data_IF_745384828585
#
_entry.id   IF_745384828585
#
_cell.length_a   1.000
_cell.length_b   1.000
_cell.length_c   1.000
_cell.angle_alpha   90.00
_cell.angle_beta   90.00
_cell.angle_gamma   90.00
#
_symmetry.space_group_name_H-M   'P 1'
#
loop_
_entity.id
_entity.type
_entity.pdbx_description
1 polymer ?
#
# COMPACT_ATOMS: atom_id res chain seq x y z
N UNK A 1 64.13 -5.64 -18.78
CA UNK A 1 62.75 -4.91 -18.67
C UNK A 1 61.88 -5.77 -18.14
N UNK A 2 60.90 -5.30 -17.07
CA UNK A 2 59.88 -6.12 -16.47
C UNK A 2 58.92 -5.41 -16.82
N UNK A 3 58.19 -5.50 -17.57
CA UNK A 3 56.56 -4.79 -17.64
C UNK A 3 55.86 -5.31 -16.45
N UNK A 4 55.59 -4.24 -15.11
CA UNK A 4 54.71 -5.10 -14.49
C UNK A 4 53.26 -4.26 -15.18
N UNK A 5 52.32 -5.46 -15.50
CA UNK A 5 51.00 -5.21 -15.98
C UNK A 5 50.28 -4.57 -14.86
N UNK A 6 49.99 -3.60 -14.17
CA UNK A 6 49.21 -2.83 -13.55
C UNK A 6 47.91 -3.96 -13.30
N UNK A 7 47.95 -4.83 -12.31
CA UNK A 7 46.61 -5.37 -12.39
C UNK A 7 45.31 -4.11 -11.72
N UNK A 8 44.45 -3.69 -13.00
CA UNK A 8 43.53 -3.10 -12.69
C UNK A 8 42.42 -3.63 -11.76
N UNK A 9 42.34 -2.36 -10.77
CA UNK A 9 41.59 -2.93 -9.33
C UNK A 9 40.16 -3.57 -9.73
N UNK A 10 39.64 -4.52 -9.79
CA UNK A 10 38.18 -5.02 -10.54
C UNK A 10 37.20 -3.59 -9.92
N UNK A 11 36.75 -3.77 -10.56
CA UNK A 11 35.39 -2.18 -10.33
C UNK A 11 34.54 -2.72 -9.48
N UNK A 12 34.00 -2.12 -8.37
CA UNK A 12 32.87 -3.15 -7.64
C UNK A 12 31.60 -3.55 -8.66
N UNK A 13 30.75 -4.33 -8.71
CA UNK A 13 29.75 -4.47 -9.31
C UNK A 13 28.64 -3.19 -9.43
N UNK A 14 28.25 -3.04 -8.26
CA UNK A 14 27.33 -2.04 -8.46
C UNK A 14 28.22 -0.10 -8.58
N UNK A 15 29.44 -0.53 -9.49
CA UNK A 15 30.11 0.70 -9.44
C UNK A 15 29.50 1.84 -10.36
N UNK A 16 28.90 2.87 -10.38
CA UNK A 16 28.37 3.75 -10.55
C UNK A 16 26.54 3.47 -10.90
N UNK A 17 25.82 2.37 -9.95
CA UNK A 17 24.94 2.01 -9.17
C UNK A 17 24.22 3.51 -8.77
N UNK A 18 22.73 3.90 -8.46
CA UNK A 18 22.12 4.79 -7.65
C UNK A 18 21.97 3.71 -6.49
N UNK A 19 22.33 4.21 -5.14
CA UNK A 19 22.40 3.41 -4.13
C UNK A 19 21.36 4.03 -3.21
N UNK A 20 20.55 2.94 -2.16
CA UNK A 20 20.11 3.67 -0.94
C UNK A 20 21.77 4.07 0.09
N UNK A 21 21.55 4.51 1.21
CA UNK A 21 22.70 4.86 2.20
C UNK A 21 22.73 3.72 2.76
N UNK A 22 21.84 2.26 2.88
CA UNK A 22 21.76 0.60 2.88
C UNK A 22 22.27 0.14 1.98
N UNK A 23 23.35 0.94 1.13
CA UNK A 23 23.60 0.24 0.17
C UNK A 23 23.29 -0.60 -0.97
N UNK A 24 21.26 -0.66 -1.31
CA UNK A 24 20.87 -1.34 -1.94
C UNK A 24 20.71 -0.75 -3.23
N UNK A 25 20.73 -1.28 -4.16
CA UNK A 25 20.18 -0.65 -5.54
C UNK A 25 19.09 -0.11 -5.91
N UNK A 26 18.46 0.75 -6.75
CA UNK A 26 17.05 1.08 -6.77
C UNK A 26 16.36 -0.24 -7.41
N UNK A 27 16.79 -1.15 -8.44
CA UNK A 27 16.56 -2.15 -9.16
C UNK A 27 16.05 -3.11 -8.06
N UNK A 28 16.94 -3.40 -6.85
CA UNK A 28 17.11 -4.70 -6.04
C UNK A 28 15.66 -3.90 -5.17
N UNK A 29 15.78 -2.87 -4.63
CA UNK A 29 14.17 -1.98 -3.66
C UNK A 29 13.15 -2.44 -4.28
N UNK A 30 13.65 -2.13 -5.61
CA UNK A 30 12.00 -2.40 -6.36
C UNK A 30 11.48 -3.68 -6.44
N UNK A 31 12.68 -4.74 -7.37
CA UNK A 31 12.23 -6.52 -7.37
C UNK A 31 11.49 -6.76 -5.69
N UNK A 32 12.58 -6.07 -4.67
CA UNK A 32 11.87 -6.60 -3.13
C UNK A 32 10.57 -6.30 -3.26
N UNK A 33 10.34 -5.18 -2.89
CA UNK A 33 9.13 -4.52 -2.92
C UNK A 33 7.71 -5.21 -3.47
N UNK A 34 7.75 -5.48 -4.98
CA UNK A 34 7.49 -6.04 -6.02
C UNK A 34 6.60 -8.21 -5.60
N UNK A 35 8.40 -8.41 -4.81
CA UNK A 35 8.19 -10.12 -4.52
C UNK A 35 7.20 -9.78 -3.06
N UNK A 36 7.70 -8.88 -2.12
CA UNK A 36 6.70 -9.15 -0.90
C UNK A 36 5.45 -8.97 -0.86
N UNK A 37 5.00 -7.78 -2.23
CA UNK A 37 3.71 -7.97 -2.49
C UNK A 37 2.79 -9.07 -3.23
N UNK A 38 3.45 -9.71 -4.00
CA UNK A 38 3.34 -10.72 -4.52
C UNK A 38 3.43 -12.26 -3.08
N UNK A 39 4.13 -12.22 -2.26
CA UNK A 39 3.82 -13.23 -1.00
C UNK A 39 2.94 -13.18 -0.78
N UNK A 40 2.23 -11.61 0.26
CA UNK A 40 1.42 -11.11 0.73
C UNK A 40 0.28 -11.64 0.01
N UNK A 41 -0.27 -11.50 -1.39
CA UNK A 41 -1.17 -11.50 -2.22
C UNK A 41 -1.52 -13.12 -2.31
N UNK A 42 -0.42 -13.73 -2.15
CA UNK A 42 -0.49 -15.66 -1.89
C UNK A 42 -0.42 -16.12 -0.53
N UNK A 43 -0.15 -15.57 0.15
CA UNK A 43 0.16 -16.61 1.13
C UNK A 43 -0.68 -15.50 2.85
N UNK A 44 -0.76 -14.80 2.73
CA UNK A 44 -1.63 -14.30 3.77
C UNK A 44 -3.06 -14.49 2.98
N UNK A 45 -3.38 -14.46 2.02
CA UNK A 45 -4.80 -14.68 1.48
C UNK A 45 -5.51 -15.70 1.40
N UNK A 46 -4.00 -17.20 1.39
CA UNK A 46 -4.37 -18.72 1.41
C UNK A 46 -3.96 -19.59 2.40
N UNK A 47 -3.25 -18.66 3.60
CA UNK A 47 -3.19 -19.54 4.37
C UNK A 47 -3.54 -20.07 5.90
N UNK A 48 -3.59 -21.04 6.41
CA UNK A 48 -4.19 -20.87 7.78
C UNK A 48 -3.77 -20.02 8.60
N UNK A 49 -4.88 -19.44 9.79
CA UNK A 49 -5.13 -18.23 10.28
C UNK A 49 -3.28 -17.58 10.87
N UNK A 50 -2.85 -18.86 12.12
CA UNK A 50 -1.81 -18.60 12.68
C UNK A 50 -0.70 -18.65 11.38
N UNK A 51 -0.18 -19.02 10.65
CA UNK A 51 0.78 -19.08 9.72
C UNK A 51 0.47 -17.56 8.65
N UNK A 52 -0.66 -17.60 8.14
CA UNK A 52 -0.80 -15.72 7.88
C UNK A 52 -0.35 -14.79 9.33
N UNK A 53 -0.45 -15.05 10.32
CA UNK A 53 0.09 -13.92 10.99
C UNK A 53 1.06 -14.06 11.13
N UNK A 54 2.27 -15.30 11.12
CA UNK A 54 3.85 -14.76 11.14
C UNK A 54 4.53 -14.66 9.71
N UNK A 55 3.51 -15.00 8.60
CA UNK A 55 4.09 -14.22 7.56
C UNK A 55 4.06 -12.86 7.27
N UNK A 56 2.84 -12.23 8.02
CA UNK A 56 2.48 -10.69 7.95
C UNK A 56 3.77 -10.05 8.51
N UNK A 57 3.93 -10.87 10.29
CA UNK A 57 4.67 -10.00 10.91
C UNK A 57 6.32 -9.80 10.22
N UNK A 58 6.69 -11.25 9.58
CA UNK A 58 7.85 -10.87 9.04
C UNK A 58 7.77 -10.06 7.43
N UNK A 59 6.77 -10.21 6.76
CA UNK A 59 6.85 -8.90 5.80
C UNK A 59 6.84 -7.53 6.20
N UNK A 60 5.62 -7.37 7.02
CA UNK A 60 5.76 -6.38 8.03
C UNK A 60 7.20 -5.59 8.60
N UNK A 61 7.68 -6.24 9.03
CA UNK A 61 9.23 -5.61 9.66
C UNK A 61 10.08 -5.34 7.99
N UNK A 62 10.02 -6.64 7.25
CA UNK A 62 10.85 -6.03 5.81
C UNK A 62 10.27 -5.19 4.78
N UNK A 63 8.94 -4.60 5.49
CA UNK A 63 8.88 -3.36 4.37
C UNK A 63 8.78 -1.81 4.90
N UNK A 64 8.93 -2.17 6.47
CA UNK A 64 9.75 -1.13 7.53
C UNK A 64 11.00 -0.75 6.70
N UNK A 65 12.01 -2.07 6.68
CA UNK A 65 13.51 -1.58 6.78
C UNK A 65 13.37 -0.66 5.20
N UNK A 66 12.79 -1.83 4.30
CA UNK A 66 12.99 -0.87 2.57
C UNK A 66 12.36 0.44 2.80
N UNK A 67 11.14 1.14 3.33
CA UNK A 67 10.48 2.30 3.42
C UNK A 67 11.66 3.21 4.30
N UNK A 68 12.56 2.78 4.95
CA UNK A 68 13.75 3.64 5.36
C UNK A 68 14.54 3.76 4.35
N UNK A 69 15.09 2.32 3.48
CA UNK A 69 15.78 2.55 2.20
C UNK A 69 15.18 3.56 1.25
N UNK A 70 14.31 3.30 1.46
CA UNK A 70 13.60 4.46 -0.07
C UNK A 70 13.74 6.17 0.38
N UNK A 71 13.49 6.40 1.90
CA UNK A 71 13.36 7.89 2.32
C UNK A 71 14.91 8.59 1.25
N UNK A 72 16.08 7.63 1.31
CA UNK A 72 17.25 8.44 0.93
C UNK A 72 17.50 8.37 -0.58
N UNK A 73 16.85 8.03 -1.31
CA UNK A 73 16.37 7.42 -3.13
C UNK A 73 15.79 8.83 -3.60
N UNK A 74 16.23 9.37 -4.36
CA UNK A 74 15.36 10.90 -4.76
C UNK A 74 14.59 10.62 -5.87
N UNK A 75 13.05 11.09 -5.33
CA UNK A 75 12.23 10.71 -6.03
C UNK A 75 12.09 10.57 -7.26
N UNK A 76 12.98 11.60 -8.39
CA UNK A 76 12.87 11.61 -9.86
C UNK A 76 13.87 10.38 -10.17
N UNK A 77 14.46 9.51 -9.32
CA UNK A 77 15.52 8.80 -9.72
C UNK A 77 14.52 7.26 -9.89
N UNK A 78 13.57 7.23 -8.57
CA UNK A 78 13.01 6.24 -8.91
C UNK A 78 11.98 6.47 -9.79
N UNK A 79 11.31 7.36 -9.50
CA UNK A 79 9.76 7.76 -10.92
C UNK A 79 10.76 7.28 -12.48
N UNK A 80 12.12 7.53 -12.55
CA UNK A 80 13.09 7.36 -13.78
C UNK A 80 12.30 5.58 -13.78
N UNK A 81 13.21 5.02 -13.29
CA UNK A 81 12.91 3.33 -12.94
C UNK A 81 11.83 2.89 -13.31
N UNK A 82 10.71 3.35 -12.13
CA UNK A 82 9.53 2.88 -12.86
C UNK A 82 8.92 2.93 -14.38
N UNK A 83 9.26 4.43 -14.71
CA UNK A 83 9.09 4.80 -16.13
C UNK A 83 9.71 3.87 -17.39
N UNK A 84 11.03 3.53 -16.79
CA UNK A 84 11.89 2.16 -17.95
C UNK A 84 10.67 0.59 -17.01
N UNK A 85 10.81 0.47 -16.38
CA UNK A 85 10.23 -0.93 -15.86
C UNK A 85 8.84 -0.86 -16.06
N UNK A 86 7.98 -0.27 -16.34
CA UNK A 86 6.67 -0.23 -16.35
C UNK A 86 5.94 0.86 -14.63
N UNK A 87 5.08 1.19 -14.73
CA UNK A 87 4.25 1.74 -13.57
C UNK A 87 3.79 0.65 -13.25
N UNK A 88 3.71 0.39 -11.69
CA UNK A 88 2.75 -0.42 -10.38
C UNK A 88 2.14 0.34 -9.66
N UNK A 89 1.15 -0.27 -9.03
CA UNK A 89 0.51 0.48 -7.43
C UNK A 89 1.41 0.44 -6.94
N UNK A 90 2.32 -0.91 -6.84
CA UNK A 90 3.38 -1.28 -5.43
C UNK A 90 4.76 0.22 -5.93
N UNK A 91 5.44 0.66 -7.43
CA UNK A 91 5.45 1.23 -7.55
C UNK A 91 5.61 2.83 -7.39
N UNK A 92 4.10 3.04 -7.85
CA UNK A 92 3.19 4.83 -7.52
C UNK A 92 3.17 4.53 -5.83
N UNK A 93 3.04 3.53 -5.07
CA UNK A 93 3.03 3.49 -3.80
C UNK A 93 4.69 4.21 -3.05
N UNK A 94 5.42 3.06 -3.31
CA UNK A 94 7.23 2.85 -3.34
C UNK A 94 7.17 4.86 -3.23
N UNK A 95 7.31 5.33 -4.08
CA UNK A 95 7.10 6.49 -4.31
C UNK A 95 6.70 7.72 -3.72
N UNK A 96 5.95 8.03 -2.94
CA UNK A 96 5.66 8.27 -1.61
C UNK A 96 6.49 8.42 -0.18
N UNK A 97 7.27 7.36 -0.48
CA UNK A 97 8.68 7.21 0.70
C UNK A 97 9.84 8.33 0.25
N UNK A 98 10.14 8.40 -0.94
CA UNK A 98 11.28 8.48 -1.89
C UNK A 98 11.77 10.43 -1.42
N UNK A 99 13.12 10.49 -1.29
CA UNK A 99 13.03 11.66 -1.08
C UNK A 99 12.85 12.84 -1.73
N UNK A 100 12.21 14.00 -0.98
CA UNK A 100 11.74 14.84 -2.27
C UNK A 100 10.46 14.51 -3.28
N UNK A 101 9.72 13.32 -2.52
CA UNK A 101 8.12 13.18 -3.76
C UNK A 101 7.05 14.63 -3.20
N UNK A 102 7.18 14.61 -4.04
CA UNK A 102 5.53 15.88 -4.16
C UNK A 102 4.34 15.11 -4.22
N UNK A 103 2.89 15.78 -3.92
CA UNK A 103 2.00 15.00 -4.17
C UNK A 103 1.42 15.45 -5.75
N UNK A 104 1.77 15.79 -6.46
CA UNK A 104 1.75 15.86 -7.88
C UNK A 104 2.05 15.07 -8.54
N UNK A 105 3.61 14.12 -8.46
CA UNK A 105 4.09 13.11 -8.40
C UNK A 105 3.39 11.89 -8.31
N UNK A 106 3.37 11.42 -7.21
CA UNK A 106 2.59 10.10 -6.88
C UNK A 106 1.16 10.06 -7.63
N UNK A 107 0.40 11.11 -7.34
CA UNK A 107 -0.71 11.21 -7.37
C UNK A 107 -0.80 10.62 -9.03
N UNK A 108 0.34 11.51 -10.19
CA UNK A 108 0.35 10.90 -11.71
C UNK A 108 0.45 9.57 -11.12
N UNK A 109 2.01 9.10 -10.91
CA UNK A 109 2.04 7.72 -10.84
C UNK A 109 1.06 7.08 -10.39
N UNK A 110 0.46 7.35 -9.30
CA UNK A 110 -0.84 6.14 -9.94
C UNK A 110 -1.88 6.26 -10.79
N UNK A 111 -2.20 7.27 -11.46
CA UNK A 111 -2.70 7.55 -12.52
C UNK A 111 -1.88 6.75 -13.57
N UNK A 112 -0.64 6.70 -13.89
CA UNK A 112 0.25 5.84 -14.83
C UNK A 112 0.35 4.47 -14.24
N UNK A 113 -0.21 4.08 -13.41
CA UNK A 113 -0.08 2.50 -13.16
C UNK A 113 -1.64 1.41 -12.80
N UNK A 114 -2.28 3.09 -13.18
CA UNK A 114 -4.07 2.01 -13.33
C UNK A 114 -4.63 2.38 -14.54
N UNK A 115 -5.04 1.28 -15.28
CA UNK A 115 -5.53 1.59 -16.50
C UNK A 115 -6.88 1.76 -16.49
N UNK A 116 -7.32 2.47 -17.40
CA UNK A 116 -8.99 2.86 -17.30
C UNK A 116 -9.81 2.23 -16.80
N UNK A 117 -9.74 0.78 -17.07
CA UNK A 117 -10.80 0.25 -17.14
C UNK A 117 -10.93 -1.34 -16.01
N UNK A 118 -9.63 -1.22 -15.58
CA UNK A 118 -9.53 -2.42 -14.16
C UNK A 118 -10.05 -1.98 -13.03
N UNK A 119 -11.08 -3.03 -12.87
CA UNK A 119 -11.43 -2.61 -11.20
C UNK A 119 -9.96 -2.79 -10.50
N UNK A 120 -10.56 -2.52 -9.26
CA UNK A 120 -8.59 -2.61 -8.49
C UNK A 120 -8.68 -3.91 -8.00
N UNK A 121 -7.33 -4.83 -7.94
CA UNK A 121 -6.76 -6.07 -7.88
C UNK A 121 -6.39 -6.14 -6.39
N UNK A 122 -5.82 -7.02 -5.97
CA UNK A 122 -4.93 -7.01 -4.74
C UNK A 122 -4.26 -6.17 -4.60
N UNK A 123 -3.01 -6.36 -5.70
CA UNK A 123 -2.15 -5.60 -5.90
C UNK A 123 -2.03 -3.72 -5.48
N UNK A 124 -3.37 -3.22 -5.32
CA UNK A 124 -3.91 -1.79 -5.54
C UNK A 124 -3.98 -1.72 -4.00
N UNK A 125 -5.06 -2.99 -3.45
CA UNK A 125 -5.09 -2.74 -1.95
C UNK A 125 -3.73 -2.48 -0.99
N UNK A 126 -2.84 -3.70 -1.38
CA UNK A 126 -1.67 -4.11 -0.64
C UNK A 126 -0.63 -2.83 -0.89
N UNK A 127 -0.57 -2.09 -1.80
CA UNK A 127 -0.33 -1.21 -2.21
C UNK A 127 -0.35 0.35 -1.64
N UNK A 128 -1.73 0.47 -1.94
CA UNK A 128 -2.78 1.25 -0.86
C UNK A 128 -2.46 1.31 0.44
N UNK A 129 -2.07 0.22 1.04
CA UNK A 129 -1.81 -0.50 3.06
C UNK A 129 -0.08 0.00 3.18
N UNK A 130 0.30 0.45 1.72
CA UNK A 130 2.00 0.72 1.49
C UNK A 130 1.86 1.96 1.34
N UNK A 131 1.60 2.83 1.25
CA UNK A 131 1.33 4.38 1.16
C UNK A 131 1.96 5.23 2.21
N UNK A 132 2.85 5.90 2.13
CA UNK A 132 3.00 6.77 3.11
C UNK A 132 2.09 7.79 3.66
N UNK A 133 1.67 7.73 5.28
CA UNK A 133 0.55 8.18 5.50
C UNK A 133 0.64 9.58 5.55
N UNK A 134 1.62 10.66 5.38
CA UNK A 134 1.42 11.88 4.72
C UNK A 134 0.42 12.43 3.57
N UNK A 135 0.46 11.36 2.92
CA UNK A 135 -0.07 11.81 1.42
C UNK A 135 -1.95 11.37 1.54
N UNK A 136 -1.94 10.80 2.17
CA UNK A 136 -3.35 10.27 2.30
C UNK A 136 -4.50 10.87 3.14
N UNK A 137 -5.57 11.12 3.14
CA UNK A 137 -6.60 11.69 3.68
C UNK A 137 -6.64 10.94 5.19
N UNK A 138 -6.74 11.93 6.05
CA UNK A 138 -7.14 12.18 7.53
C UNK A 138 -8.47 11.32 8.15
N UNK A 139 -9.86 11.69 7.62
CA UNK A 139 -10.79 11.84 7.38
C UNK A 139 -11.30 9.96 8.10
N UNK A 140 -11.86 9.91 8.81
CA UNK A 140 -12.34 8.92 9.55
C UNK A 140 -13.75 7.88 9.95
N UNK A 141 -14.82 9.31 8.40
CA UNK A 141 -16.20 8.79 8.19
C UNK A 141 -16.15 8.46 6.91
N UNK A 142 -16.92 7.68 6.44
CA UNK A 142 -17.12 7.58 4.70
C UNK A 142 -17.84 8.49 4.53
N UNK A 143 -18.56 9.33 5.01
CA UNK A 143 -19.52 10.27 4.22
C UNK A 143 -18.29 12.00 4.34
N UNK A 144 -17.19 11.70 4.83
CA UNK A 144 -16.51 12.85 4.48
C UNK A 144 -15.88 12.59 2.88
N UNK A 145 -15.19 11.20 2.78
CA UNK A 145 -14.52 11.22 1.06
C UNK A 145 -15.60 11.42 -0.03
N UNK A 146 -17.01 11.59 0.33
CA UNK A 146 -17.75 11.69 -0.81
C UNK A 146 -17.97 12.90 -1.60
N UNK A 147 -17.69 14.29 -0.63
CA UNK A 147 -17.19 15.43 -1.34
C UNK A 147 -16.18 15.58 -2.14
N UNK A 148 -14.91 14.64 -1.72
CA UNK A 148 -13.84 14.48 -2.50
C UNK A 148 -13.73 13.58 -3.36
N UNK A 149 -14.33 13.01 -3.68
CA UNK A 149 -14.80 12.01 -5.20
C UNK A 149 -14.61 13.10 -6.53
N UNK A 150 -15.11 13.86 -6.65
CA UNK A 150 -15.57 14.29 -7.71
C UNK A 150 -13.54 15.47 -7.76
N UNK A 151 -12.84 15.61 -6.76
CA UNK A 151 -12.14 16.25 -6.98
C UNK A 151 -10.14 15.15 -7.48
N UNK A 152 -10.43 14.27 -6.88
CA UNK A 152 -9.63 13.67 -6.43
C UNK A 152 -10.17 11.67 -6.15
N UNK A 153 -10.70 11.29 -6.77
CA UNK A 153 -11.08 10.07 -7.20
C UNK A 153 -9.63 8.88 -6.75
N UNK A 154 -8.45 8.92 -7.55
CA UNK A 154 -7.91 8.31 -7.24
C UNK A 154 -7.40 8.03 -5.97
N UNK A 155 -6.88 9.36 -4.97
CA UNK A 155 -6.72 9.50 -3.69
C UNK A 155 -7.44 9.23 -2.56
N UNK A 156 -8.98 9.22 -3.01
CA UNK A 156 -10.20 8.88 -1.99
C UNK A 156 -10.17 7.13 -2.55
N UNK A 157 -9.77 6.57 -3.57
CA UNK A 157 -9.60 4.96 -3.62
C UNK A 157 -8.58 4.64 -2.71
N UNK A 158 -7.04 4.72 -3.05
CA UNK A 158 -6.32 5.09 -2.34
C UNK A 158 -6.08 4.81 -0.61
N UNK A 159 -6.78 6.33 -0.18
CA UNK A 159 -6.94 6.55 1.24
C UNK A 159 -8.19 5.35 1.67
N UNK A 160 -9.06 5.22 1.22
CA UNK A 160 -10.27 4.09 1.85
C UNK A 160 -9.69 3.12 2.02
N UNK A 161 -9.12 2.41 0.94
CA UNK A 161 -8.42 1.10 1.00
C UNK A 161 -7.26 0.94 1.76
N UNK A 162 -5.98 1.86 1.73
CA UNK A 162 -5.12 2.21 2.86
C UNK A 162 -5.45 1.99 4.52
N UNK A 163 -6.75 2.41 4.92
CA UNK A 163 -7.08 2.72 6.48
C UNK A 163 -8.45 2.53 6.31
N UNK A 164 -9.42 1.34 5.69
CA UNK A 164 -10.53 1.22 5.54
C UNK A 164 -10.88 0.70 6.99
N UNK A 165 -10.15 -0.17 7.74
CA UNK A 165 -10.46 -0.72 9.27
C UNK A 165 -10.54 0.74 10.44
N UNK A 166 -10.34 1.86 9.73
CA UNK A 166 -10.11 3.10 10.80
C UNK A 166 -11.62 3.68 10.14
N UNK A 167 -11.75 3.68 9.35
CA UNK A 167 -13.17 4.58 8.71
C UNK A 167 -14.73 3.69 9.41
N UNK A 168 -15.38 4.43 9.95
CA UNK A 168 -16.58 4.40 9.99
C UNK A 168 -17.79 4.65 8.68
N UNK A 169 -18.47 3.36 8.89
CA UNK A 169 -19.60 3.39 8.39
C UNK A 169 -20.94 4.18 8.66
N UNK A 170 -20.86 5.46 8.03
CA UNK A 170 -21.75 6.57 8.73
C UNK A 170 -23.01 6.71 7.74
N UNK A 171 -22.56 6.71 6.53
CA UNK A 171 -23.67 6.65 5.30
C UNK A 171 -24.85 5.42 5.60
N UNK A 172 -25.86 5.76 5.74
CA UNK A 172 -27.47 5.65 5.38
C UNK A 172 -27.54 4.89 3.72
N UNK A 173 -27.97 3.31 3.83
CA UNK A 173 -28.58 2.61 2.99
C UNK A 173 -28.65 3.58 1.57
N UNK A 174 -29.42 4.42 1.84
CA UNK A 174 -30.02 5.51 0.76
C UNK A 174 -29.23 6.19 0.13
N UNK A 175 -28.22 7.05 0.95
CA UNK A 175 -27.10 7.98 0.81
C UNK A 175 -25.95 7.08 -0.20
N UNK A 176 -25.85 5.41 0.30
CA UNK A 176 -25.04 4.52 -0.41
C UNK A 176 -25.43 4.74 -1.59
N UNK A 177 -26.77 4.26 -2.05
CA UNK A 177 -27.63 4.33 -3.23
C UNK A 177 -27.02 5.34 -4.07
N UNK A 178 -26.84 6.22 -3.68
CA UNK A 178 -27.07 7.97 -4.46
C UNK A 178 -25.46 8.11 -5.13
N UNK A 179 -24.52 7.30 -4.61
CA UNK A 179 -23.06 7.21 -4.79
C UNK A 179 -22.84 6.82 -6.34
N UNK A 180 -21.43 7.35 -6.81
CA UNK A 180 -21.44 6.87 -8.47
C UNK A 180 -21.57 5.10 -8.06
N UNK A 181 -21.57 4.57 -9.08
CA UNK A 181 -21.54 3.28 -9.20
C UNK A 181 -20.41 2.51 -9.00
N UNK A 182 -19.43 3.26 -9.67
CA UNK A 182 -17.79 2.48 -9.51
C UNK A 182 -17.77 2.95 -8.57
N UNK A 183 -18.10 3.90 -7.32
CA UNK A 183 -17.35 3.90 -5.86
C UNK A 183 -18.22 2.98 -4.94
N UNK A 184 -19.57 2.18 -5.48
CA UNK A 184 -20.27 1.71 -4.32
C UNK A 184 -19.95 -0.07 -5.05
N UNK A 185 -19.29 -0.29 -6.28
CA UNK A 185 -18.37 -1.39 -6.57
C UNK A 185 -16.97 -1.54 -5.74
N UNK A 186 -16.34 -0.32 -5.96
CA UNK A 186 -15.32 -0.22 -5.06
C UNK A 186 -15.97 -0.69 -3.66
N UNK A 187 -16.27 0.08 -2.72
CA UNK A 187 -16.80 -0.31 -1.35
C UNK A 187 -17.46 -1.48 -1.02
N UNK A 188 -17.70 -2.07 -2.24
CA UNK A 188 -18.06 -3.52 -2.37
C UNK A 188 -17.46 -4.93 -2.30
N UNK A 189 -16.07 -4.68 -2.23
CA UNK A 189 -14.49 -4.82 -2.90
C UNK A 189 -14.53 -5.53 -1.29
N UNK A 190 -14.13 -6.88 -1.25
CA UNK A 190 -14.00 -8.25 -0.28
C UNK A 190 -12.99 -7.29 0.90
N UNK A 191 -11.88 -6.28 0.55
CA UNK A 191 -10.86 -6.03 1.13
C UNK A 191 -11.22 -4.57 2.06
N UNK A 192 -12.40 -4.39 1.47
CA UNK A 192 -12.87 -2.56 1.99
C UNK A 192 -13.88 -3.07 3.27
N UNK A 193 -13.18 -2.90 4.45
CA UNK A 193 -13.99 -3.64 5.85
C UNK A 193 -13.63 -2.10 6.51
N UNK A 194 -15.09 -1.58 7.07
CA UNK A 194 -14.79 -0.50 7.71
C UNK A 194 -15.24 -1.21 9.22
N UNK A 195 -14.58 0.40 10.17
CA UNK A 195 -14.56 0.06 11.91
C UNK A 195 -16.51 -0.28 12.08
N UNK A 196 -16.25 -1.27 12.82
CA UNK A 196 -17.89 -1.36 13.07
C UNK A 196 -18.27 -0.38 14.32
N UNK A 197 -18.72 0.24 14.24
CA UNK A 197 -19.25 1.34 15.97
C UNK A 197 -19.66 0.22 16.70
N UNK A 198 -19.56 1.07 17.86
CA UNK A 198 -19.22 -0.23 19.21
C UNK A 198 -20.87 -0.67 19.44
N UNK A 199 -21.76 0.00 18.93
CA UNK A 199 -23.05 -0.23 19.04
C UNK A 199 -23.87 -1.67 18.55
N UNK A 200 -22.73 -2.36 17.83
CA UNK A 200 -24.06 -3.52 17.27
C UNK A 200 -22.92 -4.54 18.05
N UNK A 201 -21.83 -4.20 19.46
CA UNK A 201 -21.44 -5.06 20.22
C UNK A 201 -22.23 -5.30 21.67
N UNK A 202 -22.89 -4.29 21.64
CA UNK A 202 -24.10 -4.08 22.80
C UNK A 202 -25.44 -4.76 22.42
N UNK A 203 -25.66 -5.37 21.44
CA UNK A 203 -26.84 -5.69 21.04
C UNK A 203 -26.85 -7.32 20.61
N UNK A 204 -25.69 -7.91 21.37
CA UNK A 204 -25.61 -9.10 21.46
C UNK A 204 -26.32 -9.72 22.36
N UNK A 205 -27.16 -10.51 22.82
CA UNK A 205 -28.06 -10.84 24.24
C UNK A 205 -27.01 -11.93 25.06
N UNK A 206 -26.52 -11.01 25.94
CA UNK A 206 -26.07 -11.20 27.18
C UNK A 206 -26.76 -13.19 27.70
N UNK A 207 -26.52 -14.40 27.30
CA UNK A 207 -27.36 -15.49 27.84
C UNK A 207 -26.51 -15.38 29.33
N UNK A 208 -27.24 -15.06 30.59
CA UNK A 208 -27.33 -15.25 31.57
C UNK A 208 -26.89 -16.55 32.17
N UNK A 209 -26.22 -17.35 32.06
CA UNK A 209 -26.00 -18.20 32.38
C UNK A 209 -26.48 -18.39 34.23
N UNK A 210 -27.36 -18.74 34.25
CA UNK A 210 -28.26 -19.34 36.00
C UNK A 210 -27.02 -20.50 36.33
N UNK A 211 -26.28 -19.65 37.13
CA UNK A 211 -25.95 -20.74 38.34
C UNK A 211 -26.59 -20.74 39.19
N UNK A 212 -27.51 -22.00 39.38
CA UNK A 212 -28.08 -22.64 40.29
C UNK A 212 -28.49 -23.78 40.53
N UNK A 213 -28.08 -25.06 40.07
CA UNK A 213 -28.80 -26.21 40.39
C UNK A 213 -27.81 -27.45 40.70
N UNK A 214 -26.96 -27.56 41.94
CA UNK A 214 -26.94 -28.77 42.57
C UNK A 214 -25.56 -28.13 44.05
#
# INVERSE_FOLDING_TARGET
MNTQSAIESSKPALAGAKLSKGGQSLPDLWRIQHSNANLFARFVRTGQPQRAASISALIGEGERAIRQELQSIPAASWASLCAAAGWTHVGAAALSWCEGASEAQIWQAWAEATPSAAAPEDAFFIAARSMNPAFLFEDQTLSSFVPQLLADTMKVYVSLAARCEQVSMDCSPAALHALPREFQQFLSHREIKFAQTDEALSAAPTRRINLFGI
#
